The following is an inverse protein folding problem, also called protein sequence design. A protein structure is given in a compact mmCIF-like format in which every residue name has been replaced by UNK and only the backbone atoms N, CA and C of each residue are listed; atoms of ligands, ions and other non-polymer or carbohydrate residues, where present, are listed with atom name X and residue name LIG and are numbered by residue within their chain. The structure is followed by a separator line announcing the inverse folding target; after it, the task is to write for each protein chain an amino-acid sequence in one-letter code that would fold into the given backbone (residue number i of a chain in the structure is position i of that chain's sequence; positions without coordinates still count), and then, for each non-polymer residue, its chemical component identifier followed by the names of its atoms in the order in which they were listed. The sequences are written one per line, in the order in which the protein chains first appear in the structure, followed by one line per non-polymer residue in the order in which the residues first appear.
data_IF_408662941263
#
_entry.id   IF_408662941263
#
_cell.length_a   1.000
_cell.length_b   1.000
_cell.length_c   1.000
_cell.angle_alpha   90.00
_cell.angle_beta   90.00
_cell.angle_gamma   90.00
#
_symmetry.space_group_name_H-M   'P 1'
#
loop_
_entity.id
_entity.type
_entity.pdbx_description
1 polymer ?
#
# COMPACT_ATOMS: atom_id res chain seq x y z
N UNK A 1 -5.87 -28.36 6.91
CA UNK A 1 -6.65 -27.96 8.05
C UNK A 1 -5.68 -27.69 9.09
N UNK A 2 -6.10 -26.44 9.97
CA UNK A 2 -5.80 -25.92 10.92
C UNK A 2 -6.37 -24.26 11.23
N UNK A 3 -7.08 -24.35 12.29
CA UNK A 3 -8.19 -23.27 12.37
C UNK A 3 -7.12 -21.96 12.73
N UNK A 4 -8.35 -20.45 12.05
CA UNK A 4 -8.73 -19.79 13.23
C UNK A 4 -8.09 -18.56 13.83
N UNK A 5 -7.08 -17.96 12.75
CA UNK A 5 -6.32 -16.82 13.15
C UNK A 5 -7.87 -15.54 13.05
N UNK A 6 -8.47 -15.31 13.93
CA UNK A 6 -9.56 -14.35 13.89
C UNK A 6 -8.97 -13.10 13.51
N UNK A 7 -9.86 -12.60 11.97
CA UNK A 7 -8.93 -11.11 11.44
C UNK A 7 -9.35 -10.16 12.13
N UNK A 8 -8.90 -9.44 12.00
CA UNK A 8 -9.09 -7.83 12.71
C UNK A 8 -10.57 -7.25 12.58
N UNK A 9 -11.12 -6.80 13.98
CA UNK A 9 -12.27 -6.64 13.93
C UNK A 9 -12.92 -5.37 13.35
N UNK A 10 -11.80 -4.19 12.96
CA UNK A 10 -11.97 -3.16 12.47
C UNK A 10 -12.15 -2.94 10.60
N UNK A 11 -12.80 -2.74 10.00
CA UNK A 11 -13.10 -2.93 8.53
C UNK A 11 -14.11 -3.60 8.09
N UNK A 12 -14.75 -2.99 7.21
CA UNK A 12 -16.21 -3.73 6.50
C UNK A 12 -15.70 -5.29 6.20
N UNK A 13 -17.30 -5.31 6.14
CA UNK A 13 -16.66 -7.37 5.82
C UNK A 13 -16.21 -7.64 4.17
N UNK A 14 -16.10 -6.80 3.17
CA UNK A 14 -15.45 -6.80 1.78
C UNK A 14 -14.04 -6.64 2.26
N UNK A 15 -14.01 -6.31 3.37
CA UNK A 15 -12.20 -5.66 2.83
C UNK A 15 -11.34 -7.07 4.04
N UNK A 16 -11.74 -7.65 3.90
CA UNK A 16 -10.95 -9.30 4.25
C UNK A 16 -9.84 -9.18 3.57
N UNK A 17 -8.72 -8.76 3.98
CA UNK A 17 -7.27 -8.36 3.37
C UNK A 17 -6.98 -10.16 2.34
N UNK A 18 -7.53 -11.26 3.01
CA UNK A 18 -6.84 -12.02 2.28
C UNK A 18 -8.64 -12.87 1.19
N UNK A 19 -8.97 -11.70 1.27
CA UNK A 19 -10.60 -12.33 0.48
C UNK A 19 -9.92 -12.71 -1.12
N UNK A 20 -10.36 -13.30 -1.61
CA UNK A 20 -10.20 -13.59 -3.33
C UNK A 20 -10.73 -12.73 -3.98
N UNK A 21 -12.05 -11.75 -3.55
CA UNK A 21 -12.76 -10.89 -4.28
C UNK A 21 -12.13 -9.36 -4.19
N UNK A 22 -11.66 -9.43 -3.00
CA UNK A 22 -10.93 -7.75 -2.77
C UNK A 22 -9.59 -8.09 -4.06
N UNK A 23 -8.86 -9.09 -3.90
CA UNK A 23 -7.53 -9.24 -4.77
C UNK A 23 -7.92 -9.21 -6.04
N UNK A 24 -8.94 -9.71 -6.99
CA UNK A 24 -9.82 -9.91 -8.17
C UNK A 24 -10.12 -8.10 -8.32
N UNK A 25 -10.71 -7.48 -7.70
CA UNK A 25 -11.25 -6.12 -7.56
C UNK A 25 -9.88 -5.53 -8.01
N UNK A 26 -8.48 -5.47 -7.02
CA UNK A 26 -7.62 -5.08 -6.93
C UNK A 26 -6.28 -5.16 -8.48
N UNK A 27 -7.01 -6.25 -9.07
CA UNK A 27 -6.57 -7.02 -10.13
C UNK A 27 -7.31 -5.91 -11.48
N UNK A 28 -8.51 -6.43 -11.59
CA UNK A 28 -9.26 -5.63 -12.37
C UNK A 28 -8.78 -3.87 -12.53
N UNK A 29 -8.85 -3.04 -11.53
CA UNK A 29 -7.96 -1.79 -11.06
C UNK A 29 -6.56 -2.02 -12.23
N UNK A 30 -5.50 -2.82 -11.57
CA UNK A 30 -4.55 -2.72 -12.06
C UNK A 30 -4.58 -2.90 -13.49
N UNK A 31 -5.19 -4.29 -14.06
CA UNK A 31 -5.57 -3.82 -15.24
C UNK A 31 -6.35 -2.74 -15.93
N UNK A 32 -7.59 -2.13 -15.44
CA UNK A 32 -7.56 -0.61 -15.95
C UNK A 32 -6.94 0.05 -16.23
N UNK A 33 -5.97 0.69 -15.39
CA UNK A 33 -4.70 1.35 -15.15
C UNK A 33 -3.42 1.19 -16.33
N UNK A 34 -3.28 -0.18 -16.48
CA UNK A 34 -2.69 -0.89 -17.28
C UNK A 34 -3.09 0.04 -18.99
N UNK A 35 -4.64 -0.72 -19.46
CA UNK A 35 -4.87 -0.01 -19.97
C UNK A 35 -5.08 0.96 -20.65
N UNK A 36 -5.60 1.88 -19.60
CA UNK A 36 -5.98 3.30 -19.70
C UNK A 36 -4.19 4.01 -19.95
N UNK A 37 -3.07 4.14 -19.23
CA UNK A 37 -1.90 4.49 -19.48
C UNK A 37 -1.64 4.01 -21.02
N UNK A 38 -2.12 2.68 -21.34
CA UNK A 38 -1.51 2.04 -23.35
C UNK A 38 -2.09 2.91 -23.79
N UNK A 39 -3.62 3.23 -24.23
CA UNK A 39 -4.66 3.72 -24.45
C UNK A 39 -4.28 4.99 -24.48
N UNK A 40 -3.64 5.97 -23.66
CA UNK A 40 -3.48 7.09 -24.03
C UNK A 40 -2.03 7.44 -23.94
N UNK A 41 -1.15 6.43 -23.86
CA UNK A 41 -0.23 6.33 -25.03
C UNK A 41 0.22 6.37 -26.22
N UNK A 42 -0.96 5.89 -26.88
CA UNK A 42 -1.26 5.57 -28.26
C UNK A 42 -2.30 6.54 -28.79
N UNK A 43 -3.02 7.03 -28.24
CA UNK A 43 -3.96 7.93 -28.98
C UNK A 43 -4.28 9.18 -28.54
N UNK A 44 -3.91 9.64 -26.97
CA UNK A 44 -4.01 10.88 -26.85
C UNK A 44 -2.77 11.75 -25.91
N UNK A 45 -1.58 11.32 -25.28
CA UNK A 45 -0.59 12.11 -25.06
C UNK A 45 0.72 10.68 -25.50
N UNK A 46 1.20 11.63 -26.85
CA UNK A 46 2.51 10.75 -27.34
C UNK A 46 3.31 11.07 -26.33
N UNK A 47 3.76 11.75 -24.95
CA UNK A 47 4.86 11.61 -24.28
C UNK A 47 4.57 11.74 -23.24
N UNK A 48 4.39 9.60 -22.79
CA UNK A 48 4.27 9.45 -21.57
C UNK A 48 5.42 9.66 -20.66
N UNK A 49 5.71 10.49 -19.29
CA UNK A 49 6.78 11.07 -19.09
C UNK A 49 7.58 9.74 -18.20
N UNK A 50 8.44 8.98 -18.88
CA UNK A 50 8.59 7.45 -18.07
C UNK A 50 9.62 8.01 -16.74
N UNK A 51 9.88 8.34 -16.97
CA UNK A 51 10.89 9.04 -16.05
C UNK A 51 10.13 9.32 -14.56
N UNK A 52 9.47 9.88 -14.52
CA UNK A 52 8.32 10.76 -13.37
C UNK A 52 7.43 9.29 -13.14
N UNK A 53 6.94 8.46 -14.42
CA UNK A 53 6.10 7.49 -14.16
C UNK A 53 6.88 6.50 -13.01
N UNK A 54 7.55 6.02 -13.81
CA UNK A 54 8.77 5.07 -12.87
C UNK A 54 9.14 6.02 -11.43
N UNK A 55 9.53 7.40 -11.21
CA UNK A 55 9.31 7.25 -10.08
C UNK A 55 8.31 7.48 -8.71
N UNK A 56 6.94 7.88 -9.19
CA UNK A 56 5.66 7.27 -8.84
C UNK A 56 5.60 5.82 -8.69
N UNK A 57 5.78 5.20 -9.65
CA UNK A 57 5.74 3.62 -8.79
C UNK A 57 6.40 3.58 -8.00
N UNK A 58 8.14 3.59 -7.75
CA UNK A 58 8.97 3.40 -6.59
C UNK A 58 8.99 4.33 -5.37
N UNK A 59 7.96 5.60 -5.70
CA UNK A 59 7.25 6.56 -4.48
C UNK A 59 7.04 6.38 -2.91
N UNK A 60 6.07 5.14 -3.44
CA UNK A 60 5.41 4.75 -1.67
C UNK A 60 6.43 3.73 -1.49
N UNK A 61 7.42 3.13 -2.00
CA UNK A 61 8.69 2.53 -1.22
C UNK A 61 9.68 3.03 -0.69
N UNK A 62 10.12 4.10 -1.70
CA UNK A 62 11.47 5.68 -0.73
C UNK A 62 10.39 6.06 -0.01
N UNK A 63 9.28 6.58 0.17
CA UNK A 63 8.68 7.17 1.05
C UNK A 63 8.48 6.79 2.11
N UNK A 64 8.25 5.56 2.29
CA UNK A 64 8.25 4.31 3.32
C UNK A 64 9.71 3.80 4.08
N UNK A 65 10.17 3.67 3.13
CA UNK A 65 11.68 2.51 3.56
C UNK A 65 12.53 3.67 4.57
N UNK A 66 12.87 4.96 3.16
CA UNK A 66 13.94 6.06 3.64
C UNK A 66 13.91 5.91 5.28
N UNK A 67 12.60 6.62 5.55
CA UNK A 67 12.56 7.42 7.48
C UNK A 67 12.52 5.92 8.12
N UNK A 68 11.76 4.41 7.58
CA UNK A 68 12.36 3.41 8.53
C UNK A 68 13.66 3.42 8.63
N UNK A 69 14.49 3.31 7.28
CA UNK A 69 15.96 3.13 7.33
C UNK A 69 16.99 4.13 7.95
N UNK A 70 16.34 5.26 8.86
CA UNK A 70 17.19 6.29 9.10
C UNK A 70 16.78 6.00 10.59
N UNK A 71 15.83 5.67 10.49
CA UNK A 71 15.04 5.46 12.26
C UNK A 71 15.74 3.92 12.44
N UNK A 72 16.15 3.29 11.84
CA UNK A 72 16.75 1.87 12.30
C UNK A 72 18.30 1.92 12.32
N UNK A 73 18.90 3.21 11.87
CA UNK A 73 20.14 3.75 12.07
C UNK A 73 20.94 2.79 13.18
N UNK A 74 21.82 2.26 13.56
CA UNK A 74 22.52 1.73 14.77
C UNK A 74 21.49 1.07 15.36
N UNK A 75 20.60 0.69 15.48
CA UNK A 75 19.54 -0.78 15.86
C UNK A 75 18.74 -1.61 14.80
N UNK A 76 19.09 -3.08 14.84
CA UNK A 76 18.27 -3.80 13.96
C UNK A 76 17.09 -4.03 14.00
N UNK A 77 16.18 -2.82 14.90
CA UNK A 77 15.11 -3.26 15.88
C UNK A 77 13.93 -2.07 14.39
N UNK A 78 13.00 -2.98 13.49
CA UNK A 78 11.88 -2.30 13.35
C UNK A 78 11.47 -1.18 14.12
N UNK A 79 11.14 0.21 13.48
CA UNK A 79 10.27 1.17 14.52
C UNK A 79 8.61 0.52 14.22
N UNK A 80 8.20 0.35 15.31
CA UNK A 80 6.70 0.37 16.04
C UNK A 80 5.54 1.16 14.97
N UNK A 81 6.08 2.07 14.23
CA UNK A 81 5.45 2.84 13.06
C UNK A 81 5.46 2.09 11.66
N UNK A 82 6.87 1.94 11.46
CA UNK A 82 6.72 1.41 10.47
C UNK A 82 6.03 0.97 9.26
N UNK A 83 5.34 -0.22 9.81
CA UNK A 83 4.12 -0.99 9.18
C UNK A 83 3.31 -0.15 8.66
N UNK A 84 2.98 0.89 9.93
CA UNK A 84 1.88 2.11 9.70
C UNK A 84 2.13 2.63 8.66
N UNK A 85 3.17 3.31 8.03
CA UNK A 85 3.52 4.34 7.78
C UNK A 85 3.87 3.35 6.05
N UNK A 86 4.54 2.22 5.84
CA UNK A 86 4.46 2.07 4.35
C UNK A 86 2.83 1.50 4.20
N UNK A 87 1.96 1.09 5.39
CA UNK A 87 0.33 0.71 4.51
C UNK A 87 -0.08 1.90 4.49
N UNK A 88 0.02 3.13 5.18
CA UNK A 88 -0.16 4.66 4.78
C UNK A 88 -0.21 5.13 3.23
N UNK A 89 1.41 5.11 3.17
CA UNK A 89 1.37 4.90 1.26
C UNK A 89 1.03 4.43 0.73
N UNK A 90 0.45 3.01 0.80
CA UNK A 90 -0.01 1.73 0.48
C UNK A 90 -1.47 1.63 0.09
N UNK A 91 -2.22 3.18 0.54
CA UNK A 91 -3.46 3.00 0.25
C UNK A 91 -4.13 3.99 -0.76
N UNK A 92 -5.37 3.49 -1.47
CA UNK A 92 -5.61 4.13 -2.61
C UNK A 92 -6.42 5.89 -2.00
N UNK A 93 -6.57 5.65 -0.18
CA UNK A 93 -7.55 6.86 0.06
C UNK A 93 -6.13 7.97 0.45
N UNK A 94 -4.88 7.43 0.09
CA UNK A 94 -3.74 8.49 0.18
C UNK A 94 -3.76 9.16 -1.67
N UNK A 95 -3.29 7.96 -2.34
CA UNK A 95 -2.90 8.23 -3.39
C UNK A 95 -4.04 8.94 -4.33
N UNK A 96 -5.53 8.55 -4.25
CA UNK A 96 -6.22 8.98 -4.97
C UNK A 96 -6.48 10.64 -4.81
N UNK A 97 -6.75 10.90 -3.07
CA UNK A 97 -7.17 12.42 -3.58
C UNK A 97 -5.67 13.13 -3.83
N UNK A 98 -4.45 12.54 -3.61
CA UNK A 98 -3.53 13.28 -3.93
C UNK A 98 -3.35 13.51 -5.94
N UNK A 99 -3.76 12.34 -6.24
CA UNK A 99 -3.72 12.42 -8.25
C UNK A 99 -4.95 13.41 -8.18
N UNK A 100 -6.05 13.65 -7.79
CA UNK A 100 -6.78 14.42 -7.84
C UNK A 100 -6.54 15.89 -7.91
N UNK A 101 -5.84 16.28 -6.38
CA UNK A 101 -5.86 17.51 -6.04
C UNK A 101 -4.77 17.71 -7.32
N UNK A 102 -3.80 17.49 -7.12
CA UNK A 102 -1.88 17.75 -8.42
C UNK A 102 -2.45 17.62 -9.54
N UNK A 103 -3.93 17.09 -10.04
CA UNK A 103 -4.42 17.41 -11.52
C UNK A 103 -5.28 18.61 -11.27
N UNK A 104 -6.19 18.80 -10.46
CA UNK A 104 -6.71 20.15 -10.26
C UNK A 104 -5.49 21.42 -10.71
N UNK A 105 -4.48 21.54 -9.37
CA UNK A 105 -3.84 22.65 -8.82
C UNK A 105 -3.19 22.33 -11.16
N UNK A 106 -2.60 21.57 -11.24
CA UNK A 106 -1.61 21.70 -12.77
C UNK A 106 -3.07 21.84 -13.80
N UNK A 107 -4.30 21.66 -13.50
CA UNK A 107 -5.07 22.36 -14.97
C UNK A 107 -4.72 20.83 -16.11
N UNK A 108 -4.01 19.86 -15.82
CA UNK A 108 -4.16 18.86 -16.54
C UNK A 108 -3.77 17.68 -15.64
N UNK A 109 -4.61 16.53 -16.01
CA UNK A 109 -4.56 15.25 -15.39
C UNK A 109 -2.83 14.67 -15.47
N UNK A 110 -2.72 14.50 -14.04
CA UNK A 110 -1.31 14.06 -13.57
C UNK A 110 -0.82 12.46 -13.89
N UNK A 111 -0.59 12.08 -15.31
CA UNK A 111 -1.08 10.73 -15.63
C UNK A 111 0.05 9.73 -15.10
N UNK A 112 1.75 10.78 -14.38
CA UNK A 112 2.48 9.82 -13.71
C UNK A 112 2.03 9.64 -12.43
N UNK A 113 1.29 9.99 -11.75
CA UNK A 113 0.92 9.47 -10.71
C UNK A 113 0.04 8.35 -10.64
N UNK A 114 -0.54 7.93 -11.91
CA UNK A 114 -1.06 6.38 -11.55
C UNK A 114 0.11 5.13 -11.67
N UNK A 115 1.19 5.84 -11.66
CA UNK A 115 2.00 4.56 -11.21
C UNK A 115 2.54 4.19 -10.11
N UNK A 116 1.90 5.16 -8.84
CA UNK A 116 1.67 4.98 -7.52
C UNK A 116 0.71 4.10 -7.70
N UNK A 117 -0.32 4.62 -7.79
CA UNK A 117 -1.61 3.81 -7.71
C UNK A 117 -1.20 2.30 -8.28
N UNK A 118 -1.33 2.21 -9.58
CA UNK A 118 -0.73 0.71 -10.30
C UNK A 118 -0.36 -0.17 -9.37
N UNK A 119 1.04 0.45 -8.22
CA UNK A 119 1.84 0.04 -8.32
C UNK A 119 1.25 -0.64 -6.44
N UNK A 120 0.17 0.13 -5.73
CA UNK A 120 -0.38 -0.16 -4.78
C UNK A 120 -1.58 -1.22 -5.07
N UNK A 121 -2.35 -1.11 -6.29
CA UNK A 121 -3.56 -2.26 -6.63
C UNK A 121 -2.48 -3.46 -7.09
N UNK A 122 -1.11 -3.75 -8.00
CA UNK A 122 -0.72 -4.73 -7.95
C UNK A 122 -0.14 -5.44 -6.73
N UNK A 123 -0.06 -4.57 -5.44
CA UNK A 123 1.19 -5.63 -4.26
C UNK A 123 -0.40 -5.96 -3.78
N UNK A 124 -1.69 -5.39 -3.49
CA UNK A 124 -2.77 -5.72 -3.34
C UNK A 124 -3.31 -6.80 -3.78
N UNK A 125 -3.13 -6.90 -5.27
CA UNK A 125 -3.74 -8.27 -6.03
C UNK A 125 -2.92 -9.80 -5.78
N UNK A 126 -1.82 -9.12 -5.99
CA UNK A 126 -0.90 -10.37 -5.21
C UNK A 126 -0.65 -10.79 -3.53
N UNK A 127 -1.67 -9.75 -2.77
CA UNK A 127 -2.08 -10.22 -1.01
C UNK A 127 -0.61 -9.71 -0.36
N UNK A 128 -0.07 -8.75 -0.78
CA UNK A 128 1.49 -8.39 -0.35
C UNK A 128 0.47 -6.62 0.99
N UNK A 129 1.35 -6.98 2.28
CA UNK A 129 0.98 -6.33 3.05
C UNK A 129 1.95 -6.16 4.38
N UNK A 130 2.73 -5.53 4.45
CA UNK A 130 3.36 -5.15 5.89
C UNK A 130 2.47 -5.30 7.23
N UNK A 131 2.31 -6.37 7.88
CA UNK A 131 2.13 -6.71 9.14
C UNK A 131 3.09 -5.73 10.46
N UNK A 132 2.12 -4.82 10.67
CA UNK A 132 2.50 -4.44 12.37
C UNK A 132 3.08 -6.15 13.13
N UNK A 133 4.80 -5.94 13.15
CA UNK A 133 4.98 -6.80 14.50
C UNK A 133 4.08 -6.68 15.66
N UNK A 134 3.64 -7.66 16.48
CA UNK A 134 2.88 -7.85 16.96
C UNK A 134 4.21 -7.71 18.46
N UNK A 135 5.03 -6.94 18.35
CA UNK A 135 6.09 -6.83 19.72
C UNK A 135 5.51 -7.50 20.75
N UNK A 136 5.29 -8.81 21.16
CA UNK A 136 5.21 -9.57 22.82
C UNK A 136 4.90 -8.91 23.48
N UNK A 137 3.86 -8.23 23.60
CA UNK A 137 2.95 -7.45 25.00
C UNK A 137 2.21 -8.09 25.65
N UNK A 138 1.68 -9.77 24.40
CA UNK A 138 0.51 -10.80 25.37
C UNK A 138 1.62 -11.68 25.83
N UNK A 139 2.69 -11.66 26.39
CA UNK A 139 3.50 -12.62 26.80
C UNK A 139 3.77 -12.73 28.62
N UNK A 140 3.92 -10.72 28.83
CA UNK A 140 3.49 -10.50 30.14
C UNK A 140 2.64 -10.63 31.15
N UNK A 141 1.62 -10.77 30.66
CA UNK A 141 -0.30 -10.59 30.91
C UNK A 141 -0.40 -12.21 31.79
N UNK A 142 0.17 -13.41 30.58
CA UNK A 142 -0.57 -14.20 30.54
C UNK A 142 -0.13 -15.35 31.63
N UNK A 143 1.19 -14.68 32.60
CA UNK A 143 2.35 -15.28 33.04
C UNK A 143 2.31 -14.94 34.53
N UNK A 144 1.21 -14.17 34.86
CA UNK A 144 1.01 -13.32 36.20
C UNK A 144 -0.38 -13.65 36.86
N UNK A 145 -1.25 -14.80 36.45
CA UNK A 145 -2.24 -15.41 37.00
C UNK A 145 -2.70 -16.88 37.37
N UNK A 146 -1.10 -17.32 37.15
CA UNK A 146 -1.14 -18.72 37.83
C UNK A 146 0.18 -18.92 39.29
N UNK A 147 -0.43 -18.88 40.48
CA UNK A 147 0.68 -19.20 41.58
C UNK A 147 0.02 -17.94 42.87
N UNK A 148 -0.11 -18.54 44.23
CA UNK A 148 -0.72 -19.77 44.52
C UNK A 148 -2.01 -20.05 44.45
#
# INVERSE_FOLDING_TARGET
MSEDAKPPKAGPGFLRLNSTIYRLEMLLVTVAIILILFYWRLFLVRDLNVYLTIFWILWPDLGSFIPIGLATRGGRIWPSWGSSLYNFLHTLLVAVPILAVWSFIAGVVQWPLLGWIGHITMDRAAGYYLRASSSRSNLAIGQRSTGP
#
